data_IF_729710794602
#
_entry.id   IF_729710794602
#
_cell.length_a   1.000
_cell.length_b   1.000
_cell.length_c   1.000
_cell.angle_alpha   90.00
_cell.angle_beta   90.00
_cell.angle_gamma   90.00
#
_symmetry.space_group_name_H-M   'P 1'
#
loop_
_entity.id
_entity.type
_entity.pdbx_description
1 polymer ?
#
# COMPACT_ATOMS: atom_id res chain seq x y z
N UNK A 1 52.68 -4.23 14.46
CA UNK A 1 51.60 -3.31 14.48
C UNK A 1 50.68 -3.06 13.41
N UNK A 2 51.19 -3.10 12.03
CA UNK A 2 49.99 -2.90 11.03
C UNK A 2 49.19 -4.14 10.31
N UNK A 3 49.49 -5.19 10.62
CA UNK A 3 48.98 -6.76 10.38
C UNK A 3 48.12 -6.46 11.33
N UNK A 4 48.15 -6.20 12.68
CA UNK A 4 47.34 -5.99 13.86
C UNK A 4 46.31 -5.05 13.39
N UNK A 5 46.30 -3.71 12.63
CA UNK A 5 45.45 -3.13 12.59
C UNK A 5 44.85 -3.36 11.33
N UNK A 6 45.79 -4.15 10.29
CA UNK A 6 44.53 -4.43 9.12
C UNK A 6 43.33 -5.67 9.84
N UNK A 7 43.93 -6.55 10.62
CA UNK A 7 43.48 -7.56 10.56
C UNK A 7 41.73 -6.52 11.83
N UNK A 8 41.88 -6.19 12.91
CA UNK A 8 41.03 -5.05 13.44
C UNK A 8 40.16 -4.29 12.69
N UNK A 9 40.34 -3.89 12.01
CA UNK A 9 39.26 -3.25 10.38
C UNK A 9 38.58 -3.97 9.36
N UNK A 10 39.34 -4.94 8.96
CA UNK A 10 38.74 -5.89 8.44
C UNK A 10 37.54 -6.48 8.98
N UNK A 11 37.85 -7.31 10.61
CA UNK A 11 37.19 -7.71 11.39
C UNK A 11 35.84 -6.72 11.89
N UNK A 12 35.88 -5.56 11.90
CA UNK A 12 35.00 -4.29 12.24
C UNK A 12 34.29 -4.12 11.09
N UNK A 13 34.49 -4.11 9.58
CA UNK A 13 33.59 -4.07 8.85
C UNK A 13 32.49 -5.11 8.54
N UNK A 14 33.46 -6.38 8.73
CA UNK A 14 32.73 -7.55 8.76
C UNK A 14 31.70 -7.72 9.67
N UNK A 15 31.64 -6.98 11.00
CA UNK A 15 30.73 -7.14 11.73
C UNK A 15 29.94 -5.93 11.70
N UNK A 16 30.13 -4.77 11.49
CA UNK A 16 28.89 -4.01 11.10
C UNK A 16 28.47 -4.29 10.16
N UNK A 17 28.98 -4.31 8.32
CA UNK A 17 28.21 -4.79 7.69
C UNK A 17 26.78 -6.54 7.78
N UNK A 18 27.71 -7.52 8.05
CA UNK A 18 27.22 -8.44 9.49
C UNK A 18 26.04 -8.11 10.12
N UNK A 19 26.22 -7.49 11.08
CA UNK A 19 25.33 -7.08 11.70
C UNK A 19 24.12 -6.14 11.62
N UNK A 20 24.62 -5.06 10.63
CA UNK A 20 23.44 -4.78 10.12
C UNK A 20 22.66 -5.22 8.74
N UNK A 21 23.00 -6.41 8.11
CA UNK A 21 22.54 -7.49 7.31
C UNK A 21 21.09 -8.27 8.34
N UNK A 22 22.07 -8.51 9.57
CA UNK A 22 21.04 -9.70 10.29
C UNK A 22 19.73 -8.79 10.62
N UNK A 23 20.06 -7.43 11.36
CA UNK A 23 18.99 -6.08 11.53
C UNK A 23 17.77 -5.75 11.19
N UNK A 24 18.29 -5.83 9.40
CA UNK A 24 17.30 -5.51 8.26
C UNK A 24 16.53 -6.59 7.93
N UNK A 25 17.09 -7.88 7.94
CA UNK A 25 16.90 -8.90 7.83
C UNK A 25 15.77 -9.53 8.91
N UNK A 26 16.38 -9.10 10.42
CA UNK A 26 15.36 -9.05 11.43
C UNK A 26 14.04 -8.48 11.23
N UNK A 27 13.95 -7.39 10.96
CA UNK A 27 13.33 -6.25 10.69
C UNK A 27 11.90 -6.51 9.53
N UNK A 28 12.36 -7.00 8.26
CA UNK A 28 11.71 -7.40 7.14
C UNK A 28 11.20 -9.05 7.47
N UNK A 29 11.71 -9.77 8.72
CA UNK A 29 10.99 -10.30 8.84
C UNK A 29 10.07 -10.56 10.02
N UNK A 30 10.15 -9.67 11.20
CA UNK A 30 9.29 -9.23 11.97
C UNK A 30 8.20 -7.90 11.36
N UNK A 31 8.41 -7.43 10.39
CA UNK A 31 7.59 -6.63 9.72
C UNK A 31 6.39 -7.40 8.49
N UNK A 32 7.23 -8.55 7.79
CA UNK A 32 6.57 -9.84 7.52
C UNK A 32 5.69 -10.74 7.78
N UNK A 33 5.94 -10.68 9.47
CA UNK A 33 5.12 -11.95 10.43
C UNK A 33 4.23 -10.77 10.72
N UNK A 34 4.49 -9.48 10.94
CA UNK A 34 2.74 -8.96 11.17
C UNK A 34 1.87 -9.05 9.92
N UNK A 35 2.61 -8.71 8.87
CA UNK A 35 1.95 -8.70 7.16
C UNK A 35 0.99 -9.91 7.58
N UNK A 36 1.88 -11.18 7.41
CA UNK A 36 1.21 -12.41 7.64
C UNK A 36 0.78 -12.97 8.76
N UNK A 37 0.40 -12.14 9.55
CA UNK A 37 -0.92 -12.25 10.75
C UNK A 37 -2.24 -12.18 9.77
N UNK A 38 -3.20 -13.67 9.70
CA UNK A 38 -4.28 -13.13 9.35
C UNK A 38 -5.48 -12.09 10.11
N UNK A 39 -4.73 -11.66 11.54
CA UNK A 39 -5.19 -10.50 12.12
C UNK A 39 -5.14 -9.05 12.03
N UNK A 40 -4.02 -9.32 11.12
CA UNK A 40 -3.59 -7.81 10.89
C UNK A 40 -4.42 -6.98 9.88
N UNK A 41 -4.72 -8.09 8.93
CA UNK A 41 -5.96 -7.66 7.96
C UNK A 41 -7.40 -8.28 8.44
N UNK A 42 -7.49 -6.88 8.92
CA UNK A 42 -8.90 -6.69 9.55
C UNK A 42 -9.57 -6.28 7.93
N UNK A 43 -9.85 -7.81 7.26
CA UNK A 43 -11.03 -7.84 5.98
C UNK A 43 -12.63 -8.42 7.25
N UNK A 44 -12.88 -8.04 8.43
CA UNK A 44 -13.67 -7.99 9.30
C UNK A 44 -14.54 -6.90 8.65
N UNK A 45 -15.46 -6.36 7.55
CA UNK A 45 -16.73 -6.05 7.69
C UNK A 45 -16.28 -4.30 8.08
N UNK A 46 -15.97 -3.59 7.60
CA UNK A 46 -16.05 -2.38 7.46
C UNK A 46 -17.31 -1.87 7.04
N UNK A 47 -18.42 -1.35 8.23
CA UNK A 47 -19.66 -1.58 8.57
C UNK A 47 -19.88 -0.68 6.84
N UNK A 48 -20.97 -1.85 6.34
CA UNK A 48 -21.32 -1.02 4.87
C UNK A 48 -20.48 -1.05 3.80
N UNK A 49 -19.80 -2.62 3.78
CA UNK A 49 -18.74 -2.83 2.81
C UNK A 49 -19.81 -3.50 1.37
N UNK A 50 -20.37 -4.54 2.33
CA UNK A 50 -21.92 -5.25 1.82
C UNK A 50 -22.47 -4.58 1.27
N UNK A 51 -22.93 -3.69 2.04
CA UNK A 51 -23.77 -2.53 1.11
C UNK A 51 -23.29 -1.84 -0.06
N UNK A 52 -22.40 -1.14 0.16
CA UNK A 52 -21.45 -0.32 -1.31
C UNK A 52 -21.32 -1.29 -2.23
N UNK A 53 -20.97 -2.55 -1.66
CA UNK A 53 -20.72 -3.72 -2.81
C UNK A 53 -21.70 -3.96 -3.95
N UNK A 54 -22.94 -4.30 -3.16
CA UNK A 54 -24.22 -4.60 -3.35
C UNK A 54 -25.17 -3.57 -4.25
N UNK A 55 -24.48 -2.27 -4.03
CA UNK A 55 -25.27 -1.00 -4.61
C UNK A 55 -26.52 -0.69 -3.52
N UNK A 56 -26.37 -1.72 -2.32
CA UNK A 56 -27.83 -0.97 -1.40
C UNK A 56 -27.35 0.13 -0.37
N UNK A 57 -26.25 0.85 -0.58
CA UNK A 57 -26.20 2.48 0.14
C UNK A 57 -27.53 3.38 -0.80
N UNK A 58 -28.18 3.27 -0.18
CA UNK A 58 -29.01 4.82 -0.33
C UNK A 58 -28.32 5.85 -1.41
N UNK A 59 -28.98 6.21 -2.20
CA UNK A 59 -28.42 7.10 -3.32
C UNK A 59 -28.72 8.35 -2.44
N UNK A 60 -27.55 8.97 -1.78
CA UNK A 60 -27.62 9.99 -1.04
C UNK A 60 -27.46 11.37 -2.30
N UNK A 61 -28.40 12.50 -2.33
CA UNK A 61 -28.21 12.61 -3.82
C UNK A 61 -26.30 13.55 -3.11
N UNK A 62 -26.49 13.71 -4.48
CA UNK A 62 -24.72 14.22 -4.70
C UNK A 62 -25.20 15.69 -4.57
N UNK A 63 -23.93 16.62 -3.73
CA UNK A 63 -24.36 18.33 -3.66
C UNK A 63 -24.27 18.54 -5.20
N UNK A 64 -25.37 19.50 -4.97
CA UNK A 64 -25.33 20.80 -6.39
C UNK A 64 -24.40 20.97 -7.18
N UNK A 65 -22.94 20.93 -6.70
CA UNK A 65 -21.94 20.87 -7.40
C UNK A 65 -21.71 20.04 -8.30
N UNK A 66 -22.02 19.18 -7.76
CA UNK A 66 -21.86 17.21 -9.03
C UNK A 66 -22.27 17.37 -9.81
N UNK A 67 -23.49 17.83 -10.33
CA UNK A 67 -24.13 17.99 -11.47
C UNK A 67 -24.14 19.36 -12.18
N UNK A 68 -22.95 20.21 -12.03
CA UNK A 68 -22.41 21.18 -12.90
C UNK A 68 -21.53 20.81 -14.20
N UNK A 69 -20.95 19.58 -14.13
CA UNK A 69 -20.56 18.80 -15.35
C UNK A 69 -21.42 18.58 -16.92
N UNK A 70 -22.36 18.54 -16.48
CA UNK A 70 -23.34 17.86 -17.61
C UNK A 70 -23.99 19.08 -18.39
N UNK A 71 -23.96 20.17 -18.17
CA UNK A 71 -24.77 21.33 -19.06
C UNK A 71 -23.23 22.18 -19.76
N UNK A 72 -22.98 21.23 -20.57
CA UNK A 72 -21.80 21.67 -21.66
C UNK A 72 -21.41 20.79 -22.55
N UNK A 73 -22.15 19.42 -23.24
CA UNK A 73 -21.26 19.32 -24.50
C UNK A 73 -22.63 18.97 -25.15
N UNK A 74 -23.58 19.68 -25.91
CA UNK A 74 -24.50 19.34 -26.66
C UNK A 74 -23.66 19.91 -27.76
N UNK A 75 -23.00 19.10 -28.70
CA UNK A 75 -22.94 18.67 -30.02
C UNK A 75 -21.97 17.28 -30.55
N UNK A 76 -22.26 16.35 -30.58
CA UNK A 76 -22.79 15.83 -31.84
C UNK A 76 -22.33 13.90 -32.07
N UNK A 77 -24.16 14.09 -32.83
CA UNK A 77 -24.27 12.33 -33.13
C UNK A 77 -22.82 11.41 -34.10
N UNK A 78 -22.71 10.44 -33.79
CA UNK A 78 -21.88 9.24 -33.95
C UNK A 78 -22.30 8.65 -34.12
N UNK A 79 -22.92 8.25 -35.24
CA UNK A 79 -23.64 6.97 -35.94
C UNK A 79 -22.43 5.67 -35.33
N UNK A 80 -22.50 4.76 -34.55
CA UNK A 80 -22.30 3.15 -34.70
C UNK A 80 -23.36 2.27 -35.39
N UNK A 81 -22.51 2.08 -36.96
CA UNK A 81 -23.55 1.05 -37.87
C UNK A 81 -22.31 -0.17 -37.73
N UNK A 82 -22.91 -1.42 -37.44
CA UNK A 82 -21.96 -2.59 -38.11
C UNK A 82 -21.64 -3.21 -36.73
#
# INVERSE_FOLDING_TARGET
MPLLLLVLKVALIAFVVGGTAALIARGIRRSRANRFDPRWTSHRIQPGYEASALGAMPTTPLPEWAYWDEDGDDHRDGVRRR
#
